data_IF_264654310637
#
_entry.id   IF_264654310637
#
_cell.length_a   1.000
_cell.length_b   1.000
_cell.length_c   1.000
_cell.angle_alpha   90.00
_cell.angle_beta   90.00
_cell.angle_gamma   90.00
#
_symmetry.space_group_name_H-M   'P 1'
#
loop_
_entity.id
_entity.type
_entity.pdbx_description
1 polymer ?
2 water ?
#
# COMPACT_ATOMS: atom_id res chain seq x y z
N UNK A 1 21.01 15.93 13.86
CA UNK A 1 19.55 15.85 13.95
C UNK A 1 19.05 14.54 13.33
N UNK A 2 18.39 13.73 14.14
CA UNK A 2 17.78 12.51 13.63
C UNK A 2 16.53 12.90 12.83
N UNK A 3 15.91 14.02 13.20
CA UNK A 3 14.70 14.48 12.50
C UNK A 3 14.98 14.83 11.03
N UNK A 4 16.13 15.44 10.76
CA UNK A 4 16.52 15.70 9.38
C UNK A 4 16.70 14.38 8.63
N UNK A 5 17.49 13.48 9.21
CA UNK A 5 17.73 12.17 8.61
C UNK A 5 16.43 11.39 8.37
N UNK A 6 15.51 11.50 9.32
CA UNK A 6 14.25 10.77 9.23
C UNK A 6 13.37 11.42 8.17
N UNK A 7 13.41 12.75 8.11
CA UNK A 7 12.66 13.50 7.11
C UNK A 7 13.08 13.12 5.71
N UNK A 8 14.38 12.96 5.50
CA UNK A 8 14.90 12.50 4.21
C UNK A 8 14.47 11.05 3.92
N UNK A 9 14.47 10.20 4.94
CA UNK A 9 14.09 8.80 4.72
C UNK A 9 12.64 8.71 4.24
N UNK A 10 11.77 9.50 4.88
CA UNK A 10 10.34 9.50 4.58
C UNK A 10 10.06 10.01 3.17
N UNK A 11 10.78 11.04 2.74
CA UNK A 11 10.66 11.53 1.38
C UNK A 11 11.17 10.50 0.38
N UNK A 12 12.29 9.85 0.69
CA UNK A 12 12.83 8.80 -0.17
C UNK A 12 11.86 7.64 -0.42
N UNK A 13 11.23 7.16 0.64
CA UNK A 13 10.33 6.02 0.47
C UNK A 13 9.02 6.50 -0.12
N UNK A 14 8.66 7.74 0.17
CA UNK A 14 7.44 8.32 -0.37
C UNK A 14 7.50 8.34 -1.89
N UNK A 15 8.70 8.47 -2.43
CA UNK A 15 8.88 8.52 -3.89
C UNK A 15 8.75 7.14 -4.52
N UNK A 16 8.68 6.11 -3.68
CA UNK A 16 8.48 4.75 -4.20
C UNK A 16 7.00 4.34 -4.27
N UNK A 17 6.11 5.13 -3.67
CA UNK A 17 4.69 4.82 -3.68
C UNK A 17 4.14 4.79 -5.11
N UNK A 18 3.52 3.67 -5.47
CA UNK A 18 2.96 3.50 -6.81
C UNK A 18 4.03 3.72 -7.89
N UNK A 19 5.27 3.38 -7.55
CA UNK A 19 6.38 3.50 -8.48
C UNK A 19 6.71 2.13 -9.06
N UNK A 20 6.55 1.98 -10.39
CA UNK A 20 6.76 0.69 -11.07
C UNK A 20 8.18 0.18 -10.95
N UNK A 21 9.14 1.05 -10.66
CA UNK A 21 10.52 0.59 -10.60
C UNK A 21 10.69 -0.38 -9.42
N UNK A 22 11.24 -1.56 -9.70
CA UNK A 22 11.47 -2.59 -8.69
C UNK A 22 10.18 -3.20 -8.11
N UNK A 23 9.06 -2.86 -8.72
CA UNK A 23 7.76 -3.38 -8.31
C UNK A 23 7.62 -4.88 -8.57
N UNK A 24 7.19 -5.64 -7.57
CA UNK A 24 7.00 -7.08 -7.76
C UNK A 24 5.58 -7.48 -7.36
N UNK A 25 4.74 -6.48 -7.14
CA UNK A 25 3.34 -6.73 -6.84
C UNK A 25 2.50 -5.57 -7.33
N UNK A 26 1.30 -5.87 -7.79
CA UNK A 26 0.37 -4.86 -8.26
C UNK A 26 -1.02 -5.08 -7.66
N UNK A 27 -1.66 -4.00 -7.22
CA UNK A 27 -3.05 -4.08 -6.78
C UNK A 27 -3.97 -3.48 -7.82
N UNK A 28 -5.03 -4.21 -8.14
CA UNK A 28 -6.00 -3.76 -9.12
C UNK A 28 -7.32 -3.44 -8.42
N UNK A 29 -7.74 -2.18 -8.49
CA UNK A 29 -9.00 -1.78 -7.85
C UNK A 29 -10.21 -1.98 -8.77
N UNK A 30 -11.39 -1.70 -8.23
CA UNK A 30 -12.64 -1.92 -8.96
C UNK A 30 -12.76 -1.06 -10.21
N UNK A 31 -12.11 0.11 -10.21
CA UNK A 31 -12.09 0.98 -11.37
C UNK A 31 -11.31 0.36 -12.52
N UNK A 32 -10.41 -0.56 -12.19
CA UNK A 32 -9.53 -1.16 -13.18
C UNK A 32 -8.15 -0.54 -13.19
N UNK A 33 -7.92 0.42 -12.30
CA UNK A 33 -6.62 1.05 -12.17
C UNK A 33 -5.66 0.13 -11.42
N UNK A 34 -4.42 0.06 -11.90
CA UNK A 34 -3.38 -0.72 -11.25
C UNK A 34 -2.47 0.18 -10.43
N UNK A 35 -2.25 -0.20 -9.17
CA UNK A 35 -1.31 0.48 -8.29
C UNK A 35 -0.09 -0.42 -8.09
N UNK A 36 1.10 0.14 -8.29
CA UNK A 36 2.35 -0.58 -8.13
C UNK A 36 2.83 -0.57 -6.69
N UNK A 37 3.31 -1.71 -6.21
CA UNK A 37 3.80 -1.80 -4.83
C UNK A 37 5.02 -2.70 -4.76
N UNK A 38 5.63 -2.77 -3.58
CA UNK A 38 6.85 -3.55 -3.42
C UNK A 38 6.76 -4.49 -2.23
N UNK A 39 7.00 -5.78 -2.45
CA UNK A 39 6.81 -6.77 -1.39
C UNK A 39 7.70 -6.44 -0.19
N UNK A 40 8.87 -5.87 -0.45
CA UNK A 40 9.74 -5.42 0.63
C UNK A 40 8.96 -4.65 1.69
N UNK A 41 8.17 -3.69 1.24
CA UNK A 41 7.43 -2.85 2.16
C UNK A 41 6.29 -3.61 2.79
N UNK A 42 5.54 -4.33 1.96
CA UNK A 42 4.34 -5.02 2.45
C UNK A 42 4.72 -6.03 3.52
N UNK A 43 5.83 -6.72 3.29
CA UNK A 43 6.27 -7.78 4.20
C UNK A 43 6.76 -7.15 5.50
N UNK A 44 7.53 -6.07 5.39
CA UNK A 44 8.09 -5.39 6.56
C UNK A 44 7.02 -4.77 7.43
N UNK A 45 5.96 -4.29 6.80
CA UNK A 45 5.02 -3.40 7.48
C UNK A 45 3.61 -3.97 7.68
N UNK A 46 3.25 -5.00 6.93
CA UNK A 46 1.88 -5.49 6.95
C UNK A 46 1.76 -6.97 6.60
N UNK A 47 2.16 -7.82 7.55
CA UNK A 47 2.10 -9.29 7.42
C UNK A 47 0.78 -9.79 6.80
N UNK A 48 -0.36 -9.23 7.20
CA UNK A 48 -1.65 -9.68 6.66
C UNK A 48 -1.83 -9.31 5.18
N UNK A 49 -1.32 -8.14 4.77
CA UNK A 49 -1.44 -7.74 3.37
C UNK A 49 -0.55 -8.63 2.49
N UNK A 50 0.67 -8.90 2.93
CA UNK A 50 1.55 -9.77 2.16
C UNK A 50 0.99 -11.21 2.08
N UNK A 51 0.35 -11.69 3.16
CA UNK A 51 -0.33 -13.00 3.08
C UNK A 51 -1.50 -13.00 2.10
N UNK A 52 -2.29 -11.93 2.10
CA UNK A 52 -3.38 -11.77 1.13
C UNK A 52 -2.82 -11.80 -0.31
N UNK A 53 -1.71 -11.11 -0.53
CA UNK A 53 -1.04 -11.15 -1.83
C UNK A 53 -0.66 -12.59 -2.18
N UNK A 54 -0.01 -13.30 -1.25
CA UNK A 54 0.44 -14.68 -1.48
C UNK A 54 -0.69 -15.69 -1.60
N UNK A 55 -1.84 -15.36 -1.01
CA UNK A 55 -3.00 -16.25 -1.01
C UNK A 55 -4.02 -16.01 -2.13
N UNK A 56 -4.26 -14.75 -2.47
CA UNK A 56 -5.33 -14.42 -3.41
C UNK A 56 -4.83 -13.82 -4.72
N UNK A 57 -3.53 -13.56 -4.78
CA UNK A 57 -2.95 -12.98 -5.97
C UNK A 57 -2.93 -13.98 -7.11
N UNK A 58 -2.54 -13.50 -8.28
CA UNK A 58 -2.32 -14.37 -9.42
C UNK A 58 -1.16 -13.79 -10.23
N UNK A 59 -0.47 -14.66 -10.96
CA UNK A 59 0.71 -14.24 -11.67
C UNK A 59 0.34 -13.61 -13.00
N UNK A 60 1.07 -12.56 -13.37
CA UNK A 60 0.92 -11.92 -14.67
C UNK A 60 2.31 -11.64 -15.23
N UNK A 61 2.49 -11.95 -16.51
CA UNK A 61 3.77 -11.74 -17.16
C UNK A 61 3.68 -10.62 -18.19
N UNK A 62 4.51 -9.60 -18.02
CA UNK A 62 4.59 -8.51 -18.97
C UNK A 62 6.05 -8.38 -19.38
N UNK A 63 6.30 -8.38 -20.68
CA UNK A 63 7.67 -8.25 -21.18
C UNK A 63 8.55 -9.36 -20.60
N UNK A 64 8.00 -10.57 -20.53
CA UNK A 64 8.74 -11.71 -20.03
C UNK A 64 9.09 -11.61 -18.55
N UNK A 65 8.55 -10.61 -17.86
CA UNK A 65 8.77 -10.49 -16.42
C UNK A 65 7.49 -10.77 -15.64
N UNK A 66 7.63 -11.56 -14.59
CA UNK A 66 6.48 -12.03 -13.83
C UNK A 66 6.22 -11.14 -12.62
N UNK A 67 4.95 -10.81 -12.40
CA UNK A 67 4.56 -10.05 -11.21
C UNK A 67 3.32 -10.71 -10.61
N UNK A 68 3.08 -10.47 -9.32
CA UNK A 68 1.83 -10.86 -8.70
C UNK A 68 0.87 -9.70 -8.76
N UNK A 69 -0.35 -9.96 -9.22
CA UNK A 69 -1.38 -8.95 -9.24
C UNK A 69 -2.43 -9.42 -8.27
N UNK A 70 -3.03 -8.48 -7.55
CA UNK A 70 -4.10 -8.83 -6.62
C UNK A 70 -5.28 -7.90 -6.85
N UNK A 71 -6.47 -8.47 -6.93
CA UNK A 71 -7.67 -7.65 -6.92
C UNK A 71 -7.86 -7.08 -5.53
N UNK A 72 -8.28 -5.83 -5.46
CA UNK A 72 -8.49 -5.16 -4.18
C UNK A 72 -9.85 -4.50 -4.24
N UNK A 73 -10.89 -5.33 -4.09
CA UNK A 73 -12.25 -4.92 -4.37
C UNK A 73 -12.83 -3.92 -3.40
N UNK A 74 -13.95 -3.33 -3.83
CA UNK A 74 -14.79 -2.49 -2.98
C UNK A 74 -14.04 -1.36 -2.25
N UNK A 75 -13.02 -0.81 -2.89
CA UNK A 75 -12.31 0.34 -2.33
C UNK A 75 -11.84 1.28 -3.44
N UNK A 76 -11.88 2.58 -3.17
CA UNK A 76 -11.48 3.56 -4.16
C UNK A 76 -9.97 3.51 -4.39
N UNK A 77 -9.57 3.81 -5.62
CA UNK A 77 -8.16 3.80 -5.96
C UNK A 77 -7.42 4.75 -5.03
N UNK A 78 -8.07 5.86 -4.71
CA UNK A 78 -7.49 6.88 -3.85
C UNK A 78 -7.23 6.39 -2.42
N UNK A 79 -8.15 5.60 -1.88
CA UNK A 79 -7.97 5.06 -0.53
C UNK A 79 -6.84 4.03 -0.51
N UNK A 80 -6.83 3.17 -1.51
CA UNK A 80 -5.81 2.15 -1.64
C UNK A 80 -4.43 2.80 -1.71
N UNK A 81 -4.34 3.90 -2.45
CA UNK A 81 -3.08 4.59 -2.61
C UNK A 81 -2.63 5.24 -1.29
N UNK A 82 -3.58 5.84 -0.58
CA UNK A 82 -3.29 6.43 0.72
C UNK A 82 -2.83 5.37 1.72
N UNK A 83 -3.48 4.21 1.70
CA UNK A 83 -3.07 3.08 2.53
C UNK A 83 -1.60 2.73 2.25
N UNK A 84 -1.26 2.59 0.97
CA UNK A 84 0.10 2.23 0.59
C UNK A 84 1.07 3.32 1.03
N UNK A 85 0.69 4.58 0.81
CA UNK A 85 1.46 5.73 1.26
C UNK A 85 1.75 5.62 2.77
N UNK A 86 0.73 5.31 3.57
CA UNK A 86 0.94 5.13 5.01
C UNK A 86 1.96 4.02 5.32
N UNK A 87 1.90 2.91 4.59
CA UNK A 87 2.86 1.83 4.81
C UNK A 87 4.29 2.24 4.47
N UNK A 88 4.45 3.04 3.41
CA UNK A 88 5.78 3.45 2.95
C UNK A 88 6.37 4.57 3.81
N UNK A 89 5.51 5.41 4.37
CA UNK A 89 5.99 6.66 4.97
C UNK A 89 5.49 6.93 6.38
N UNK A 90 4.49 6.18 6.83
CA UNK A 90 3.90 6.42 8.16
C UNK A 90 3.22 7.78 8.26
N UNK A 91 2.89 8.38 7.12
CA UNK A 91 2.22 9.68 7.10
C UNK A 91 0.80 9.64 7.70
N UNK A 92 0.57 10.39 8.78
CA UNK A 92 -0.73 10.38 9.45
C UNK A 92 -1.66 11.51 9.01
N UNK A 93 -1.13 12.43 8.20
CA UNK A 93 -1.94 13.51 7.66
C UNK A 93 -2.75 13.03 6.47
N UNK A 94 -3.79 12.24 6.75
CA UNK A 94 -4.58 11.61 5.70
C UNK A 94 -5.97 12.25 5.56
N UNK A 95 -6.41 12.47 4.31
CA UNK A 95 -7.67 13.17 4.00
C UNK A 95 -8.89 12.48 4.60
N UNK A 96 -9.62 13.20 5.46
CA UNK A 96 -10.76 12.63 6.21
C UNK A 96 -11.91 12.19 5.31
N UNK A 97 -11.89 12.61 4.05
CA UNK A 97 -12.87 12.14 3.09
C UNK A 97 -12.68 10.66 2.81
N UNK A 98 -11.56 10.12 3.28
CA UNK A 98 -11.19 8.73 3.05
C UNK A 98 -11.13 7.91 4.34
N UNK A 99 -11.22 8.59 5.48
CA UNK A 99 -11.04 7.94 6.78
C UNK A 99 -11.84 6.65 6.95
N UNK A 100 -13.04 6.59 6.38
CA UNK A 100 -13.89 5.42 6.53
C UNK A 100 -13.40 4.24 5.68
N UNK A 101 -12.87 4.54 4.50
CA UNK A 101 -12.35 3.50 3.62
C UNK A 101 -10.99 3.00 4.11
N UNK A 102 -10.18 3.91 4.63
CA UNK A 102 -8.88 3.56 5.20
C UNK A 102 -9.04 2.66 6.42
N UNK A 103 -10.12 2.88 7.17
CA UNK A 103 -10.35 2.15 8.41
C UNK A 103 -10.74 0.70 8.14
N UNK A 104 -11.53 0.49 7.10
CA UNK A 104 -11.86 -0.85 6.65
C UNK A 104 -10.58 -1.58 6.24
N UNK A 105 -9.75 -0.91 5.45
CA UNK A 105 -8.48 -1.49 5.04
C UNK A 105 -7.56 -1.80 6.23
N UNK A 106 -7.38 -0.83 7.13
CA UNK A 106 -6.54 -1.01 8.30
C UNK A 106 -7.02 -2.16 9.18
N UNK A 107 -8.34 -2.30 9.28
CA UNK A 107 -8.91 -3.36 10.10
C UNK A 107 -8.72 -4.72 9.43
N UNK A 108 -9.00 -4.79 8.13
CA UNK A 108 -8.83 -6.01 7.35
C UNK A 108 -7.38 -6.51 7.39
N UNK A 109 -6.43 -5.59 7.36
CA UNK A 109 -5.03 -5.97 7.26
C UNK A 109 -4.20 -5.72 8.52
N UNK A 110 -4.89 -5.55 9.65
CA UNK A 110 -4.24 -5.50 10.95
C UNK A 110 -3.28 -4.34 11.16
N UNK A 111 -3.66 -3.15 10.71
CA UNK A 111 -2.86 -1.95 10.94
C UNK A 111 -3.54 -1.12 12.05
N UNK A 112 -3.20 -1.45 13.29
CA UNK A 112 -3.93 -0.95 14.46
C UNK A 112 -3.76 0.54 14.70
N UNK A 113 -2.53 1.03 14.56
CA UNK A 113 -2.23 2.45 14.74
C UNK A 113 -3.10 3.29 13.82
N UNK A 114 -3.39 2.75 12.64
CA UNK A 114 -4.17 3.46 11.62
C UNK A 114 -5.67 3.48 11.93
N UNK A 115 -6.18 2.41 12.53
CA UNK A 115 -7.56 2.39 12.99
C UNK A 115 -7.73 3.47 14.06
N UNK A 116 -6.73 3.57 14.93
CA UNK A 116 -6.65 4.61 15.96
C UNK A 116 -6.83 6.00 15.34
N UNK A 117 -5.99 6.33 14.36
CA UNK A 117 -6.01 7.64 13.71
C UNK A 117 -7.29 7.95 12.93
N UNK A 118 -7.92 6.92 12.37
CA UNK A 118 -9.14 7.11 11.58
C UNK A 118 -10.40 7.27 12.45
N UNK A 119 -10.26 7.04 13.75
CA UNK A 119 -11.34 7.28 14.70
C UNK A 119 -12.68 6.71 14.24
#
# INVERSE_FOLDING_TARGET
RTLLSLGLLVADFGAMVNNPHLSDVQFQTDSGEVLYAHKFVLYARCPLLIQYVNNEGFSAVEDGVLTQRVLLGDVSTEAARTFLHYLYTADTGLPPGLSSELSSLAHRFGVSELVHLCE
#
